data_IF_660084633816
#
_entry.id   IF_660084633816
#
_cell.length_a   1.000
_cell.length_b   1.000
_cell.length_c   1.000
_cell.angle_alpha   90.00
_cell.angle_beta   90.00
_cell.angle_gamma   90.00
#
_symmetry.space_group_name_H-M   'P 1'
#
loop_
_entity.id
_entity.type
_entity.pdbx_description
1 polymer ?
#
# COMPACT_ATOMS: atom_id res chain seq x y z
N UNK A 1 6.96 -20.42 -1.66
CA UNK A 1 7.93 -20.06 -0.68
C UNK A 1 7.61 -20.79 0.62
N UNK A 2 7.62 -21.86 1.17
CA UNK A 2 8.04 -22.78 2.31
C UNK A 2 9.33 -21.96 2.57
N UNK A 3 9.08 -21.19 3.49
CA UNK A 3 10.48 -20.29 3.81
C UNK A 3 10.34 -21.28 5.36
N UNK A 4 9.94 -22.59 5.82
CA UNK A 4 9.69 -22.96 7.11
C UNK A 4 9.66 -22.31 7.81
N UNK A 5 9.01 -20.87 8.17
CA UNK A 5 8.92 -20.37 9.46
C UNK A 5 7.80 -20.87 10.09
N UNK A 6 7.62 -20.53 11.71
CA UNK A 6 6.86 -20.65 12.55
C UNK A 6 5.36 -19.64 11.65
N UNK A 7 4.14 -20.47 12.15
CA UNK A 7 2.99 -20.25 11.61
C UNK A 7 2.56 -18.73 11.75
N UNK A 8 3.39 -18.09 13.08
CA UNK A 8 2.76 -16.71 13.45
C UNK A 8 3.36 -15.40 12.79
N UNK A 9 4.97 -16.47 12.46
CA UNK A 9 5.65 -15.27 11.64
C UNK A 9 5.94 -14.87 10.57
N UNK A 10 5.81 -16.00 9.48
CA UNK A 10 5.35 -15.81 8.21
C UNK A 10 4.29 -14.88 7.57
N UNK A 11 2.98 -14.73 7.80
CA UNK A 11 2.23 -13.30 7.93
C UNK A 11 2.72 -12.48 7.72
N UNK A 12 3.38 -11.58 9.20
CA UNK A 12 4.09 -10.19 9.72
C UNK A 12 5.13 -10.17 8.43
N UNK A 13 6.07 -11.07 8.12
CA UNK A 13 7.09 -11.26 6.82
C UNK A 13 6.58 -10.71 5.99
N UNK A 14 5.37 -11.71 5.53
CA UNK A 14 5.01 -11.60 3.87
C UNK A 14 4.39 -10.13 3.69
N UNK A 15 3.51 -9.27 5.27
CA UNK A 15 3.07 -7.91 4.78
C UNK A 15 4.14 -6.71 5.07
N UNK A 16 5.35 -7.18 5.69
CA UNK A 16 6.28 -6.04 5.66
C UNK A 16 6.77 -6.22 4.25
N UNK A 17 7.07 -7.58 3.63
CA UNK A 17 7.93 -7.79 2.17
C UNK A 17 6.94 -7.50 0.92
N UNK A 18 5.58 -7.66 1.42
CA UNK A 18 4.67 -6.27 0.51
C UNK A 18 4.85 -4.74 0.79
N UNK A 19 4.92 -4.36 1.88
CA UNK A 19 5.10 -3.05 2.09
C UNK A 19 6.15 -2.36 1.43
N UNK A 20 7.91 -3.15 1.43
CA UNK A 20 8.86 -2.76 0.48
C UNK A 20 9.03 -2.85 -0.92
N UNK A 21 8.06 -3.72 -1.21
CA UNK A 21 7.73 -4.03 -3.14
C UNK A 21 7.05 -2.66 -2.80
N UNK A 22 6.22 -2.49 -2.55
CA UNK A 22 5.00 -1.08 -2.50
C UNK A 22 5.92 0.19 -2.55
N UNK A 23 6.86 0.29 -1.71
CA UNK A 23 7.75 1.43 -1.46
C UNK A 23 8.47 1.68 -3.14
N UNK A 24 8.89 0.46 -3.05
CA UNK A 24 10.22 0.59 -4.32
C UNK A 24 9.20 0.91 -5.69
N UNK A 25 8.11 0.41 -5.89
CA UNK A 25 6.98 0.77 -6.82
C UNK A 25 6.82 2.20 -7.01
N UNK A 26 6.54 2.75 -5.76
CA UNK A 26 6.10 3.99 -5.84
C UNK A 26 7.81 5.18 -5.93
N UNK A 27 8.60 4.89 -5.49
CA UNK A 27 10.19 5.16 -5.79
C UNK A 27 10.04 5.73 -7.22
N UNK A 28 9.36 5.00 -8.17
CA UNK A 28 9.28 5.45 -9.84
C UNK A 28 8.89 6.55 -10.13
N UNK A 29 7.11 6.62 -9.95
CA UNK A 29 6.53 8.19 -10.20
C UNK A 29 7.57 9.34 -9.60
N UNK A 30 7.72 9.03 -8.09
CA UNK A 30 8.64 10.00 -7.43
C UNK A 30 9.71 10.67 -8.13
N UNK A 31 10.89 9.42 -8.30
CA UNK A 31 12.13 9.77 -9.14
C UNK A 31 11.48 10.34 -10.52
N UNK A 32 10.67 9.96 -11.39
CA UNK A 32 10.13 10.95 -12.83
C UNK A 32 9.66 12.36 -12.34
N UNK A 33 8.88 12.89 -11.47
CA UNK A 33 8.31 13.98 -10.79
C UNK A 33 9.76 14.74 -10.49
N UNK A 34 10.79 14.53 -9.77
CA UNK A 34 12.11 15.20 -9.58
C UNK A 34 12.95 15.08 -10.80
N UNK A 35 12.90 14.48 -11.67
CA UNK A 35 13.85 14.76 -12.82
C UNK A 35 13.29 15.36 -13.94
N UNK A 36 11.62 15.24 -14.14
CA UNK A 36 11.14 15.23 -15.19
C UNK A 36 9.93 16.61 -15.32
N UNK A 37 10.03 16.77 -13.83
CA UNK A 37 8.79 17.49 -13.26
C UNK A 37 7.43 17.25 -13.45
N UNK A 38 7.31 15.83 -14.43
CA UNK A 38 6.28 15.38 -14.73
C UNK A 38 5.34 14.86 -13.23
N UNK A 39 3.78 15.06 -13.80
CA UNK A 39 2.68 14.88 -12.66
C UNK A 39 2.94 13.78 -12.37
N UNK A 40 2.76 13.37 -10.72
CA UNK A 40 3.02 12.24 -10.26
C UNK A 40 1.50 11.41 -10.46
N UNK A 41 0.44 12.06 -10.83
CA UNK A 41 -0.80 11.46 -11.49
C UNK A 41 -0.74 10.32 -11.81
N UNK A 42 -0.66 11.53 -13.11
CA UNK A 42 0.19 10.60 -14.70
C UNK A 42 0.92 9.01 -14.48
N UNK A 43 1.51 9.71 -13.95
CA UNK A 43 2.84 8.28 -14.21
C UNK A 43 2.52 7.14 -12.86
N UNK A 44 1.98 7.78 -11.85
CA UNK A 44 1.01 6.54 -11.07
C UNK A 44 0.47 5.95 -11.56
N UNK A 45 -0.53 6.45 -12.27
CA UNK A 45 -2.06 5.68 -13.07
C UNK A 45 -1.46 4.54 -14.25
N UNK A 46 -0.29 5.17 -14.61
CA UNK A 46 0.24 4.38 -16.24
C UNK A 46 1.07 3.18 -15.16
N UNK A 47 1.78 3.50 -14.29
CA UNK A 47 2.16 2.46 -13.69
C UNK A 47 1.71 1.36 -13.09
N UNK A 48 0.22 1.62 -12.80
CA UNK A 48 -0.68 0.94 -12.17
C UNK A 48 -0.93 0.15 -13.11
N UNK A 49 -1.53 0.42 -14.55
CA UNK A 49 -1.75 -0.62 -15.47
C UNK A 49 -0.46 -1.66 -15.79
N UNK A 50 0.57 -0.95 -15.79
CA UNK A 50 1.85 -1.68 -15.90
C UNK A 50 2.11 -2.80 -14.86
N UNK A 51 1.86 -2.65 -13.92
CA UNK A 51 1.98 -3.29 -12.63
C UNK A 51 0.87 -4.57 -12.84
N UNK A 52 -0.16 -4.29 -12.80
CA UNK A 52 -1.24 -4.95 -13.47
C UNK A 52 -1.41 -5.83 -14.40
N UNK A 53 -0.36 -5.61 -15.66
CA UNK A 53 0.04 -6.55 -16.72
C UNK A 53 1.31 -7.35 -16.46
N UNK A 54 2.23 -6.72 -15.67
CA UNK A 54 3.58 -7.58 -14.96
C UNK A 54 2.60 -8.57 -14.04
N UNK A 55 2.11 -8.10 -13.03
CA UNK A 55 1.49 -9.25 -11.81
C UNK A 55 0.86 -10.48 -12.72
N UNK A 56 0.15 -10.16 -13.77
CA UNK A 56 -0.86 -10.91 -14.48
C UNK A 56 -0.06 -11.77 -15.10
N UNK A 57 1.44 -11.18 -15.92
CA UNK A 57 2.38 -11.94 -16.68
C UNK A 57 2.75 -13.44 -15.53
N UNK A 58 3.49 -12.46 -14.73
CA UNK A 58 4.08 -13.73 -13.20
C UNK A 58 3.24 -14.47 -12.96
N UNK A 59 1.90 -14.56 -12.77
CA UNK A 59 0.71 -15.33 -12.36
C UNK A 59 0.62 -16.35 -13.33
N UNK A 60 0.30 -16.22 -14.62
CA UNK A 60 0.30 -17.15 -15.43
C UNK A 60 1.26 -18.09 -16.08
N UNK A 61 2.77 -17.66 -16.23
CA UNK A 61 4.25 -18.01 -16.39
C UNK A 61 4.21 -19.23 -15.09
N UNK A 62 4.77 -18.47 -14.15
CA UNK A 62 5.34 -19.09 -12.59
C UNK A 62 4.57 -19.46 -11.59
N UNK A 63 3.16 -18.97 -11.43
CA UNK A 63 2.67 -19.40 -10.27
C UNK A 63 1.39 -20.13 -10.46
N UNK A 64 0.73 -20.16 -11.84
CA UNK A 64 -0.50 -20.61 -12.18
C UNK A 64 -0.83 -22.26 -11.76
N UNK A 65 -1.76 -22.47 -10.95
CA UNK A 65 -2.47 -23.65 -10.93
C UNK A 65 -3.09 -24.32 -12.33
N UNK A 66 -2.50 -25.14 -12.87
CA UNK A 66 -3.21 -25.81 -14.34
C UNK A 66 -4.75 -26.47 -14.34
N UNK A 67 -5.15 -26.74 -13.11
CA UNK A 67 -6.20 -26.84 -12.61
C UNK A 67 -7.51 -25.93 -12.60
N UNK A 68 -6.65 -24.75 -12.65
CA UNK A 68 -7.81 -23.72 -12.42
C UNK A 68 -7.70 -22.84 -13.44
N UNK A 69 -6.27 -22.76 -14.37
CA UNK A 69 -6.33 -21.63 -15.40
C UNK A 69 -6.14 -20.13 -15.62
N UNK A 70 -6.36 -19.82 -14.08
CA UNK A 70 -6.60 -18.27 -14.09
C UNK A 70 -6.51 -17.72 -12.64
N UNK A 71 -5.86 -18.44 -11.89
CA UNK A 71 -5.48 -18.57 -10.57
C UNK A 71 -3.71 -19.17 -9.68
N UNK A 72 -3.35 -18.77 -8.88
CA UNK A 72 -2.43 -19.13 -8.25
C UNK A 72 -2.87 -20.60 -7.10
N UNK A 73 -1.66 -21.09 -6.86
CA UNK A 73 -1.82 -22.23 -6.00
C UNK A 73 -2.30 -21.54 -4.58
N UNK A 74 -3.12 -22.18 -3.71
CA UNK A 74 -3.45 -22.09 -2.23
C UNK A 74 -2.53 -22.06 -1.66
N UNK A 75 -2.87 -20.12 -1.17
CA UNK A 75 -1.78 -20.06 0.19
C UNK A 75 -2.01 -20.97 1.34
N UNK A 76 -0.85 -21.59 1.98
CA UNK A 76 -0.87 -22.67 3.06
C UNK A 76 -1.84 -21.95 4.06
N UNK A 77 -2.60 -22.25 4.75
CA UNK A 77 -3.62 -22.17 6.04
C UNK A 77 -2.29 -21.55 7.11
N UNK A 78 -0.99 -21.96 7.50
CA UNK A 78 -0.19 -21.52 8.33
C UNK A 78 0.33 -20.46 8.00
N UNK A 79 -0.24 -19.39 6.56
CA UNK A 79 0.34 -18.15 6.47
C UNK A 79 -0.67 -17.05 6.32
N UNK A 80 -2.15 -17.98 6.65
CA UNK A 80 -3.27 -16.68 6.00
C UNK A 80 -3.74 -16.44 7.67
N UNK A 81 -4.09 -14.98 7.89
CA UNK A 81 -4.52 -14.48 9.12
C UNK A 81 -5.55 -15.02 9.51
N UNK A 82 -5.54 -15.12 11.04
CA UNK A 82 -6.74 -16.18 11.85
C UNK A 82 -7.88 -15.06 11.85
N UNK A 83 -9.37 -15.81 11.38
CA UNK A 83 -10.05 -15.23 11.81
C UNK A 83 -10.46 -14.48 13.72
N UNK A 84 -10.66 -13.04 13.91
CA UNK A 84 -10.64 -12.95 15.27
C UNK A 84 -11.98 -13.06 16.13
N UNK A 85 -13.09 -13.12 14.95
CA UNK A 85 -14.26 -13.35 15.81
C UNK A 85 -15.05 -14.80 14.93
N UNK A 86 -15.43 -15.73 15.30
CA UNK A 86 -15.90 -16.96 14.68
C UNK A 86 -17.77 -16.43 13.68
N UNK A 87 -17.68 -16.63 12.39
CA UNK A 87 -18.79 -16.38 11.97
C UNK A 87 -18.54 -14.80 11.13
N UNK A 88 -17.08 -14.03 11.43
CA UNK A 88 -16.90 -12.72 11.05
C UNK A 88 -15.63 -12.90 10.23
N UNK A 89 -15.79 -11.38 9.06
CA UNK A 89 -14.73 -11.67 8.12
C UNK A 89 -13.72 -10.43 8.92
N UNK A 90 -13.81 -10.16 10.39
CA UNK A 90 -12.71 -9.79 10.70
C UNK A 90 -11.48 -10.23 11.17
N UNK A 91 -10.47 -10.05 10.76
CA UNK A 91 -8.93 -10.46 11.41
C UNK A 91 -7.89 -9.08 11.43
N UNK A 92 -6.87 -9.83 11.65
CA UNK A 92 -6.13 -8.77 12.85
C UNK A 92 -5.20 -7.36 11.55
N UNK A 93 -5.85 -7.46 10.43
CA UNK A 93 -5.34 -6.37 9.50
C UNK A 93 -6.30 -5.11 10.05
N UNK A 94 -7.61 -5.23 10.99
CA UNK A 94 -8.00 -4.09 11.21
C UNK A 94 -7.54 -3.44 12.72
N UNK A 95 -6.67 -4.65 13.17
CA UNK A 95 -5.90 -3.64 14.05
C UNK A 95 -5.03 -3.20 13.29
N UNK A 96 -4.40 -3.32 12.50
CA UNK A 96 -3.09 -3.26 11.60
C UNK A 96 -3.39 -1.83 10.77
N UNK A 97 -4.45 -1.65 10.41
CA UNK A 97 -4.80 -0.35 10.00
C UNK A 97 -5.46 0.69 10.72
N UNK A 98 -5.71 0.51 12.04
CA UNK A 98 -5.75 1.52 12.87
C UNK A 98 -4.76 1.94 13.64
N UNK A 99 -3.62 1.28 13.98
CA UNK A 99 -2.43 1.58 14.11
C UNK A 99 -1.84 2.53 13.19
N UNK A 100 -1.36 2.16 12.02
CA UNK A 100 -0.98 2.85 10.61
C UNK A 100 -1.92 4.13 10.79
N UNK A 101 -3.16 4.07 11.00
CA UNK A 101 -3.64 5.82 10.70
C UNK A 101 -3.52 6.44 12.45
N UNK A 102 -3.26 6.09 13.74
CA UNK A 102 -2.47 6.62 14.60
C UNK A 102 -1.39 6.90 14.01
N UNK A 103 -1.07 6.16 13.96
CA UNK A 103 1.06 6.50 13.80
C UNK A 103 1.28 7.80 12.38
N UNK A 104 0.46 6.96 11.26
CA UNK A 104 0.02 8.77 10.09
C UNK A 104 -0.16 10.21 10.57
N UNK A 105 -0.73 9.91 11.77
CA UNK A 105 -1.21 10.98 12.56
C UNK A 105 -0.40 11.64 13.15
N UNK A 106 0.51 11.02 14.29
CA UNK A 106 1.78 11.28 14.36
C UNK A 106 2.66 11.46 13.79
N UNK A 107 3.20 11.06 12.83
CA UNK A 107 3.86 11.23 11.69
C UNK A 107 3.57 12.92 10.95
N UNK A 108 2.25 12.86 10.46
CA UNK A 108 2.17 13.96 9.92
C UNK A 108 1.47 15.26 10.63
N UNK A 109 1.38 15.39 11.76
CA UNK A 109 1.23 16.14 12.80
C UNK A 109 2.03 16.61 14.02
N UNK A 110 2.83 15.50 14.78
CA UNK A 110 3.92 15.74 15.59
C UNK A 110 5.36 15.96 15.23
N UNK A 111 5.68 14.98 13.68
CA UNK A 111 6.85 15.22 13.21
C UNK A 111 7.62 16.58 12.24
N UNK A 112 9.06 16.66 12.08
CA UNK A 112 8.98 17.68 11.54
C UNK A 112 9.22 17.61 9.97
N UNK A 113 9.16 15.81 9.78
CA UNK A 113 8.89 15.51 8.35
C UNK A 113 7.47 16.01 8.00
N UNK A 114 6.61 15.34 8.96
CA UNK A 114 5.21 16.25 8.32
C UNK A 114 4.94 17.28 8.39
N UNK A 115 5.63 18.05 9.04
CA UNK A 115 5.36 19.59 9.03
C UNK A 115 5.91 20.24 7.48
N UNK A 116 7.05 19.58 7.17
CA UNK A 116 7.56 19.75 5.54
C UNK A 116 6.45 19.29 4.18
N UNK A 117 5.96 18.00 4.91
CA UNK A 117 5.29 17.74 4.28
C UNK A 117 3.97 18.26 3.88
N UNK A 118 3.37 18.83 4.97
CA UNK A 118 2.03 19.12 4.80
C UNK A 118 2.55 20.93 4.33
N UNK A 119 3.31 21.52 4.61
CA UNK A 119 3.73 22.81 3.95
C UNK A 119 4.09 22.68 2.61
N UNK A 120 4.72 21.86 2.14
CA UNK A 120 5.01 21.53 0.65
C UNK A 120 4.03 21.24 -0.17
N UNK A 121 2.93 20.54 0.52
CA UNK A 121 1.46 20.13 -0.26
C UNK A 121 0.77 21.41 -0.32
N UNK A 122 0.72 22.57 0.13
CA UNK A 122 -0.18 23.55 0.55
C UNK A 122 0.55 24.85 -0.72
N UNK A 123 1.93 24.96 -0.49
CA UNK A 123 2.48 25.64 -1.35
C UNK A 123 4.00 25.71 -1.89
N UNK A 124 3.94 24.53 -2.63
CA UNK A 124 5.47 24.03 -3.03
C UNK A 124 6.95 24.89 -3.19
N UNK A 125 6.36 26.37 -3.73
CA UNK A 125 7.28 27.65 -3.82
C UNK A 125 7.77 28.19 -2.53
N UNK A 126 6.54 28.59 -1.80
CA UNK A 126 6.47 28.50 -0.43
C UNK A 126 7.97 27.96 0.49
N UNK A 127 7.78 26.37 0.14
CA UNK A 127 8.10 25.76 0.66
C UNK A 127 9.82 25.62 0.67
N UNK A 128 10.28 26.41 -0.80
CA UNK A 128 11.60 26.19 -1.13
C UNK A 128 12.03 27.37 -0.92
N UNK A 129 11.34 28.52 -0.60
CA UNK A 129 11.98 29.81 -0.26
C UNK A 129 12.18 29.56 1.46
N UNK A 130 11.44 28.30 2.20
CA UNK A 130 12.05 28.33 3.44
C UNK A 130 12.82 27.10 3.52
N UNK A 131 13.75 27.07 2.92
CA UNK A 131 14.89 25.76 2.62
C UNK A 131 13.86 24.81 2.69
N UNK A 132 13.00 24.20 2.73
CA UNK A 132 12.74 23.22 2.33
C UNK A 132 13.46 21.91 1.24
N UNK A 133 13.91 21.25 1.83
CA UNK A 133 14.11 20.21 0.65
C UNK A 133 12.97 19.55 0.06
N UNK A 134 12.51 20.01 -1.11
CA UNK A 134 11.45 19.36 -2.08
C UNK A 134 11.65 18.22 -2.29
N UNK A 135 12.84 17.47 -2.99
CA UNK A 135 13.29 16.18 -3.70
C UNK A 135 13.04 15.54 -2.25
N UNK A 136 13.49 15.55 -1.18
CA UNK A 136 13.43 14.70 0.00
C UNK A 136 12.23 14.78 0.28
N UNK A 137 11.05 15.55 0.44
CA UNK A 137 9.71 15.54 0.95
C UNK A 137 8.77 14.39 -0.15
N UNK A 138 8.92 14.72 -1.08
CA UNK A 138 8.63 14.40 -1.98
C UNK A 138 9.26 12.49 -2.47
N UNK A 139 10.20 12.24 -1.57
CA UNK A 139 10.44 10.64 -2.06
C UNK A 139 10.09 10.34 -0.65
N UNK A 140 10.28 10.96 0.39
CA UNK A 140 9.40 9.99 1.85
C UNK A 140 8.52 10.11 2.31
N UNK A 141 7.31 10.86 1.04
CA UNK A 141 5.83 10.68 1.08
C UNK A 141 5.84 9.94 0.26
N UNK A 142 6.29 9.76 -1.02
CA UNK A 142 5.51 8.26 -2.21
C UNK A 142 6.15 7.24 -1.12
N UNK A 143 7.61 7.16 -0.48
CA UNK A 143 7.74 5.60 -0.25
C UNK A 143 6.69 5.46 1.04
N UNK A 144 6.88 6.13 1.94
CA UNK A 144 6.19 6.03 2.90
C UNK A 144 4.45 5.60 2.81
N UNK A 145 3.89 6.69 1.81
CA UNK A 145 2.31 6.43 1.05
C UNK A 145 2.45 4.45 0.17
N UNK A 146 3.53 4.34 -0.44
CA UNK A 146 3.76 3.15 -0.55
C UNK A 146 3.86 1.83 -0.36
N UNK A 147 4.48 2.28 1.10
CA UNK A 147 5.17 1.32 1.92
C UNK A 147 3.54 0.74 2.80
N UNK A 148 2.75 1.97 3.21
CA UNK A 148 2.07 1.33 3.87
C UNK A 148 0.89 0.58 2.83
N UNK A 149 0.26 1.04 1.44
CA UNK A 149 -0.09 0.84 0.55
C UNK A 149 0.02 -0.70 -0.05
N UNK A 150 1.53 -1.26 0.09
CA UNK A 150 1.39 -2.56 -0.14
C UNK A 150 1.51 -2.92 1.00
N UNK A 151 1.64 -2.71 2.51
CA UNK A 151 1.36 -3.76 3.56
C UNK A 151 -0.26 -3.95 3.64
N UNK A 152 -0.97 -3.06 3.18
CA UNK A 152 -2.36 -3.17 2.81
C UNK A 152 -2.76 -4.19 1.90
N UNK A 153 -2.18 -4.16 0.75
CA UNK A 153 -2.37 -5.13 -0.69
C UNK A 153 -2.19 -6.69 0.32
N UNK A 154 -0.81 -6.53 1.19
CA UNK A 154 -0.25 -7.61 1.53
C UNK A 154 -1.49 -8.26 2.96
N UNK A 155 -1.97 -7.47 3.35
CA UNK A 155 -3.40 -7.60 3.98
C UNK A 155 -4.38 -8.98 3.62
N UNK A 156 -4.88 -7.49 2.49
CA UNK A 156 -5.71 -8.12 1.71
C UNK A 156 -5.31 -9.63 1.12
N UNK A 157 -4.54 -9.76 0.55
CA UNK A 157 -3.86 -10.81 0.11
C UNK A 157 -4.16 -12.23 1.12
N UNK A 158 -4.03 -11.96 2.35
CA UNK A 158 -3.26 -12.77 3.21
C UNK A 158 -4.81 -13.09 4.59
N UNK A 159 -5.69 -12.31 3.93
CA UNK A 159 -6.87 -12.35 4.46
C UNK A 159 -7.67 -13.74 4.40
N UNK A 160 -8.63 -14.70 5.35
CA UNK A 160 -9.15 -15.35 5.34
C UNK A 160 -10.46 -16.00 4.36
N UNK A 161 -10.46 -14.66 2.96
CA UNK A 161 -11.75 -14.46 2.03
C UNK A 161 -10.89 -14.57 1.16
N UNK A 162 -9.48 -14.73 1.04
CA UNK A 162 -8.78 -15.04 -0.59
C UNK A 162 -7.64 -16.09 -0.13
N UNK A 163 -7.97 -17.65 -0.99
CA UNK A 163 -6.86 -18.52 -0.91
C UNK A 163 -6.29 -18.56 -1.71
N UNK A 164 -6.48 -17.63 -2.89
CA UNK A 164 -5.64 -18.04 -3.74
C UNK A 164 -5.50 -16.43 -4.79
N UNK A 165 -4.53 -15.75 -5.13
CA UNK A 165 -4.14 -14.88 -5.87
C UNK A 165 -5.13 -14.88 -7.12
N UNK A 166 -5.98 -14.62 -7.87
CA UNK A 166 -6.63 -14.44 -8.98
C UNK A 166 -7.38 -12.89 -9.32
N UNK A 167 -6.96 -12.04 -9.59
CA UNK A 167 -7.13 -10.44 -9.37
C UNK A 167 -6.14 -10.59 -11.08
N UNK A 168 -6.56 -10.10 -12.21
CA UNK A 168 -6.76 -9.68 -13.19
C UNK A 168 -7.38 -8.42 -13.74
N UNK A 169 -7.86 -7.77 -12.86
CA UNK A 169 -7.44 -6.66 -12.82
C UNK A 169 -8.19 -5.69 -11.97
N UNK A 170 -8.01 -4.09 -11.91
CA UNK A 170 -7.82 -3.42 -11.10
C UNK A 170 -9.12 -3.68 -10.09
N UNK A 171 -8.99 -3.28 -8.93
CA UNK A 171 -10.14 -3.66 -7.40
C UNK A 171 -10.58 -2.27 -7.54
N UNK A 172 -9.95 -0.72 -7.81
CA UNK A 172 -10.41 0.25 -7.32
C UNK A 172 -10.28 0.61 -6.63
N UNK A 173 -9.75 -0.18 -5.22
CA UNK A 173 -9.55 0.56 -4.02
C UNK A 173 -8.83 2.00 -3.89
N UNK A 174 -8.05 2.37 -4.94
CA UNK A 174 -7.16 3.10 -5.01
C UNK A 174 -8.04 4.51 -5.13
N UNK A 175 -9.46 4.50 -6.28
CA UNK A 175 -10.36 5.69 -6.19
C UNK A 175 -11.24 5.81 -5.01
N UNK A 176 -11.33 4.71 -4.41
CA UNK A 176 -11.95 4.77 -3.15
C UNK A 176 -11.58 5.75 -2.05
N UNK A 177 -10.21 4.86 -2.12
CA UNK A 177 -9.09 5.53 -0.94
C UNK A 177 -9.50 7.31 -1.62
N UNK A 178 -9.35 7.73 -2.43
CA UNK A 178 -9.28 9.26 -2.80
C UNK A 178 -10.20 10.01 -1.94
N UNK A 179 -11.58 9.08 -2.56
CA UNK A 179 -12.81 9.73 -1.81
C UNK A 179 -12.86 9.68 0.00
N UNK A 180 -12.39 8.74 -0.04
CA UNK A 180 -12.38 8.53 1.64
C UNK A 180 -10.90 9.69 2.46
N UNK A 181 -10.34 9.80 1.16
CA UNK A 181 -9.05 10.78 1.84
C UNK A 181 -9.72 11.93 1.47
N UNK A 182 -10.58 12.81 0.83
CA UNK A 182 -11.22 14.20 0.88
C UNK A 182 -12.01 14.62 1.52
N UNK A 183 -13.29 12.96 1.81
CA UNK A 183 -13.95 12.97 2.92
C UNK A 183 -13.26 13.44 4.73
N UNK A 184 -12.24 12.62 4.89
CA UNK A 184 -11.48 12.63 6.21
C UNK A 184 -10.95 13.97 6.30
N UNK A 185 -11.17 14.86 4.96
CA UNK A 185 -10.08 16.32 5.39
C UNK A 185 -8.62 16.09 5.14
N UNK A 186 -8.48 14.81 4.67
CA UNK A 186 -6.56 14.61 4.37
C UNK A 186 -6.55 14.35 6.08
N UNK A 187 -6.87 13.63 7.14
CA UNK A 187 -6.57 13.36 8.78
C UNK A 187 -6.58 11.91 8.35
N UNK A 188 -5.76 11.37 8.59
CA UNK A 188 -5.40 10.16 9.41
C UNK A 188 -6.75 9.41 9.96
N UNK A 189 -6.60 10.26 11.31
CA UNK A 189 -7.64 9.81 11.92
C UNK A 189 -9.15 9.28 11.76
N UNK A 190 -9.74 10.68 10.55
CA UNK A 190 -10.94 10.41 10.56
C UNK A 190 -11.08 9.26 9.29
N UNK A 191 -9.89 8.88 8.74
CA UNK A 191 -9.96 8.00 7.64
C UNK A 191 -10.85 6.36 8.06
N UNK A 192 -10.58 5.29 9.13
CA UNK A 192 -11.16 5.01 9.76
C UNK A 192 -12.76 4.83 10.01
N UNK A 193 -13.53 6.38 10.05
CA UNK A 193 -15.10 6.67 10.56
C UNK A 193 -15.08 7.31 9.09
N UNK A 194 -14.67 7.28 7.69
CA UNK A 194 -15.17 7.86 6.53
C UNK A 194 -15.33 6.42 5.82
N UNK A 195 -14.13 5.60 5.83
CA UNK A 195 -14.49 3.97 5.26
C UNK A 195 -15.06 2.95 5.95
#
# INVERSE_FOLDING_TARGET
LQLGLPAGVSPVVAILLSGLVGAIFTAIPAVLKIKTNSSILVSSLMLNYIALWFATFILMHFICDPSIGSASYTIPDASTLPTLISKTRIHPGLILALACAVLGYIFLFKSKIGYELRLTGQNEEFAKYSGINIVKVVLVSQLLGGFIAGMGGGVELLSPIYTRFSWTSLLGYGWDAIIICTLSRNNPLYTPLAA
#
